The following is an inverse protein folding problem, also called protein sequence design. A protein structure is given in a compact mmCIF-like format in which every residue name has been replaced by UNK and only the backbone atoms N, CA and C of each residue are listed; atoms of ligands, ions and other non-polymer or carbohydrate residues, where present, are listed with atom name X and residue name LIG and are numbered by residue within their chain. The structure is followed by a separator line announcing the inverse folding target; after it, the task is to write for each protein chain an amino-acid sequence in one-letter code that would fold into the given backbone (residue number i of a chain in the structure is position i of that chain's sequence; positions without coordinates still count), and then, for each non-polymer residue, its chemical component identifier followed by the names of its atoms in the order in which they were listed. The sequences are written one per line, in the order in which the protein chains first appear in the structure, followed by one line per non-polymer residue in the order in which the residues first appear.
data_IF_893227306671
#
_entry.id   IF_893227306671
#
_cell.length_a   1.000
_cell.length_b   1.000
_cell.length_c   1.000
_cell.angle_alpha   90.00
_cell.angle_beta   90.00
_cell.angle_gamma   90.00
#
_symmetry.space_group_name_H-M   'P 1'
#
loop_
_entity.id
_entity.type
_entity.pdbx_description
1 polymer ?
#
# COMPACT_ATOMS: atom_id res chain seq x y z
N UNK A 1 -9.35 -18.76 2.27
CA UNK A 1 -10.42 -18.35 4.08
C UNK A 1 -10.57 -16.55 3.93
N UNK A 2 -9.63 -15.77 3.81
CA UNK A 2 -9.73 -14.43 3.01
C UNK A 2 -10.84 -14.13 2.62
N UNK A 3 -11.50 -14.68 1.65
CA UNK A 3 -13.11 -14.49 1.05
C UNK A 3 -14.42 -14.23 2.13
N UNK A 4 -14.05 -15.39 2.63
CA UNK A 4 -15.06 -15.76 4.09
C UNK A 4 -15.20 -14.82 4.69
N UNK A 5 -13.65 -14.81 5.35
CA UNK A 5 -13.39 -13.47 6.57
C UNK A 5 -14.80 -12.14 5.63
N UNK A 6 -14.16 -11.81 4.32
CA UNK A 6 -14.59 -10.54 3.90
C UNK A 6 -16.02 -10.91 4.33
N UNK A 7 -16.47 -11.48 3.86
CA UNK A 7 -18.13 -11.67 3.52
C UNK A 7 -18.98 -11.29 4.72
N UNK A 8 -18.26 -12.33 6.13
CA UNK A 8 -18.39 -12.36 7.41
C UNK A 8 -18.30 -10.86 8.17
N UNK A 9 -17.38 -10.18 7.78
CA UNK A 9 -17.38 -8.77 8.70
C UNK A 9 -18.09 -7.42 7.64
N UNK A 10 -18.42 -7.93 6.38
CA UNK A 10 -18.83 -7.21 5.64
C UNK A 10 -20.44 -6.56 6.07
N UNK A 11 -20.70 -8.11 6.57
CA UNK A 11 -22.28 -8.73 7.12
C UNK A 11 -22.85 -7.65 8.64
N UNK A 12 -21.44 -8.39 9.30
CA UNK A 12 -21.16 -7.19 10.62
C UNK A 12 -21.13 -6.51 10.77
N UNK A 13 -20.08 -5.88 9.95
CA UNK A 13 -19.46 -4.20 10.84
C UNK A 13 -19.64 -3.08 9.32
N UNK A 14 -20.02 -3.76 8.14
CA UNK A 14 -20.19 -2.92 6.98
C UNK A 14 -18.77 -3.22 6.60
N UNK A 15 -18.88 -2.12 5.25
CA UNK A 15 -17.53 -2.56 4.15
C UNK A 15 -16.34 -1.64 4.13
N UNK A 16 -17.01 -0.23 5.43
CA UNK A 16 -15.80 0.80 6.08
C UNK A 16 -15.10 0.18 6.99
N UNK A 17 -15.57 -1.06 7.96
CA UNK A 17 -15.03 -1.39 9.31
C UNK A 17 -13.61 -1.45 8.97
N UNK A 18 -12.57 -1.44 9.79
CA UNK A 18 -11.30 -2.09 9.67
C UNK A 18 -10.89 -3.22 9.54
N UNK A 19 -11.79 -4.18 10.26
CA UNK A 19 -11.29 -5.50 9.78
C UNK A 19 -12.00 -5.78 8.39
N UNK A 20 -12.58 -5.80 7.65
CA UNK A 20 -12.99 -5.20 6.31
C UNK A 20 -12.17 -4.74 5.91
N UNK A 21 -11.55 -3.35 5.47
CA UNK A 21 -10.67 -2.95 4.81
C UNK A 21 -9.34 -3.72 4.85
N UNK A 22 -8.93 -4.51 6.41
CA UNK A 22 -7.81 -5.05 6.42
C UNK A 22 -7.94 -6.38 5.83
N UNK A 23 -9.15 -6.93 5.84
CA UNK A 23 -8.98 -8.23 4.76
C UNK A 23 -9.15 -7.96 3.47
N UNK A 24 -9.81 -7.11 2.68
CA UNK A 24 -9.92 -6.74 1.44
C UNK A 24 -8.03 -6.06 1.00
N UNK A 25 -7.33 -5.40 1.90
CA UNK A 25 -5.60 -5.27 1.65
C UNK A 25 -5.11 -7.05 1.71
N UNK A 26 -5.44 -7.45 2.80
CA UNK A 26 -4.69 -9.02 2.66
C UNK A 26 -5.14 -9.59 1.76
N UNK A 27 -6.48 -9.81 0.90
CA UNK A 27 -6.67 -10.14 -0.74
C UNK A 27 -5.80 -9.53 -1.17
N UNK A 28 -5.33 -8.43 -1.53
CA UNK A 28 -4.72 -8.05 -2.63
C UNK A 28 -3.09 -8.03 -2.55
N UNK A 29 -2.61 -8.32 -0.95
CA UNK A 29 -1.26 -8.98 -0.83
C UNK A 29 -1.48 -10.61 -1.79
N UNK A 30 -2.42 -11.04 -1.19
CA UNK A 30 -2.56 -12.52 -1.87
C UNK A 30 -2.40 -13.10 -3.27
N UNK A 31 -3.34 -11.61 -3.56
CA UNK A 31 -3.26 -11.64 -5.46
C UNK A 31 -2.00 -11.47 -5.97
N UNK A 32 -1.47 -10.27 -5.79
CA UNK A 32 -0.26 -10.50 -5.37
C UNK A 32 0.92 -11.45 -5.74
N UNK A 33 0.90 -11.56 -5.13
CA UNK A 33 1.82 -13.40 -4.18
C UNK A 33 1.63 -14.51 -5.50
N UNK A 34 -0.04 -14.30 -6.15
CA UNK A 34 -0.38 -15.16 -7.33
C UNK A 34 -0.44 -14.46 -8.67
N UNK A 35 0.43 -13.41 -8.65
CA UNK A 35 0.45 -13.49 -10.22
C UNK A 35 -0.65 -12.41 -10.83
N UNK A 36 -1.90 -12.17 -9.91
CA UNK A 36 -3.57 -12.10 -10.26
C UNK A 36 -3.05 -10.32 -9.96
N UNK A 37 -2.09 -9.24 -11.05
CA UNK A 37 -1.70 -8.04 -10.61
C UNK A 37 -3.39 -7.22 -10.79
N UNK A 38 -4.05 -7.35 -11.27
CA UNK A 38 -5.53 -6.42 -11.73
C UNK A 38 -6.34 -6.88 -10.44
N UNK A 39 -6.70 -7.98 -10.18
CA UNK A 39 -7.28 -8.20 -8.96
C UNK A 39 -6.85 -8.33 -7.69
N UNK A 40 -5.67 -7.93 -7.56
CA UNK A 40 -4.34 -7.26 -6.71
C UNK A 40 -4.56 -5.74 -6.25
N UNK A 41 -4.67 -5.29 -7.55
CA UNK A 41 -4.86 -3.38 -7.72
C UNK A 41 -6.27 -3.16 -7.21
N UNK A 42 -7.13 -3.54 -7.54
CA UNK A 42 -8.64 -3.70 -7.05
C UNK A 42 -8.51 -3.69 -5.76
N UNK A 43 -8.38 -4.50 -5.12
CA UNK A 43 -8.57 -4.69 -3.75
C UNK A 43 -7.67 -4.03 -3.02
N UNK A 44 -6.47 -3.61 -3.22
CA UNK A 44 -5.98 -2.22 -2.75
C UNK A 44 -6.75 -0.87 -2.80
N UNK A 45 -6.55 -0.56 -3.97
CA UNK A 45 -7.91 0.79 -4.49
C UNK A 45 -8.91 0.75 -3.61
N UNK A 46 -9.88 -0.05 -3.60
CA UNK A 46 -10.69 -0.54 -2.53
C UNK A 46 -10.92 -0.22 -0.97
N UNK A 47 -9.31 -1.15 -0.68
CA UNK A 47 -8.82 -0.57 0.83
C UNK A 47 -8.88 0.57 1.10
N UNK A 48 -7.87 1.06 0.31
CA UNK A 48 -7.26 2.86 0.11
C UNK A 48 -9.25 3.58 0.55
N UNK A 49 -9.74 3.67 -0.73
CA UNK A 49 -10.67 4.52 -0.63
C UNK A 49 -11.65 4.10 0.87
N UNK A 50 -11.59 2.89 1.16
CA UNK A 50 -12.37 2.96 2.62
C UNK A 50 -11.30 3.48 3.61
N UNK A 51 -10.18 3.31 3.74
CA UNK A 51 -9.64 3.53 4.34
C UNK A 51 -9.26 5.43 4.95
N UNK A 52 -9.05 5.60 3.73
CA UNK A 52 -9.44 7.03 3.35
C UNK A 52 -10.64 7.84 3.98
N UNK A 53 -11.53 7.33 3.46
CA UNK A 53 -12.95 7.43 4.21
C UNK A 53 -12.78 7.60 5.60
N UNK A 54 -12.88 6.29 6.08
CA UNK A 54 -12.72 6.30 7.46
C UNK A 54 -12.13 6.73 8.86
N UNK A 55 -10.86 7.37 7.99
CA UNK A 55 -9.82 7.57 9.72
C UNK A 55 -8.89 8.78 8.73
N UNK A 56 -8.82 9.04 7.54
CA UNK A 56 -7.93 9.73 6.94
C UNK A 56 -6.90 9.20 5.92
N UNK A 57 -6.20 10.24 4.83
CA UNK A 57 -5.02 9.98 4.43
C UNK A 57 -3.78 9.70 5.11
N UNK A 58 -3.62 9.89 6.41
CA UNK A 58 -2.30 10.18 7.09
C UNK A 58 -2.45 8.52 8.17
N UNK A 59 -3.74 8.55 8.09
CA UNK A 59 -3.74 7.24 8.76
C UNK A 59 -2.77 5.83 8.39
N UNK A 60 -2.44 5.08 9.39
CA UNK A 60 -1.29 4.19 9.14
C UNK A 60 -1.74 3.19 8.13
N UNK A 61 -2.80 2.61 8.09
CA UNK A 61 -3.34 1.68 7.40
C UNK A 61 -3.62 2.02 5.84
N UNK A 62 -3.95 3.35 5.49
CA UNK A 62 -4.02 4.21 4.65
C UNK A 62 -2.79 4.25 4.22
N UNK A 63 -1.50 4.68 4.67
CA UNK A 63 -0.41 4.60 4.62
C UNK A 63 0.43 3.03 4.15
N UNK A 64 0.17 2.13 4.54
CA UNK A 64 0.57 0.86 4.25
C UNK A 64 -0.42 0.25 3.03
N UNK A 65 -1.86 0.80 2.72
CA UNK A 65 -2.53 0.42 1.08
C UNK A 65 -1.42 1.22 0.35
N UNK A 66 -1.19 2.12 0.55
CA UNK A 66 -0.46 3.20 -0.56
C UNK A 66 1.03 2.62 -0.88
N UNK A 67 1.77 2.18 -0.03
CA UNK A 67 3.05 1.50 -0.28
C UNK A 67 3.00 0.31 -0.93
N UNK A 68 1.80 -0.39 -0.29
CA UNK A 68 1.43 -1.76 -1.07
C UNK A 68 1.07 -1.48 -2.46
N UNK A 69 0.03 -0.28 -2.89
CA UNK A 69 0.13 -0.24 -4.15
C UNK A 69 1.44 0.13 -5.25
N UNK A 70 2.72 0.72 -4.09
CA UNK A 70 3.91 1.43 -5.03
C UNK A 70 4.30 -0.51 -5.50
N UNK A 71 4.51 -1.46 -4.19
CA UNK A 71 5.44 -2.46 -4.71
C UNK A 71 4.52 -3.14 -5.82
N UNK A 72 3.32 -3.37 -6.32
CA UNK A 72 2.39 -3.39 -7.45
C UNK A 72 2.40 -3.07 -8.37
N UNK A 73 2.79 -1.25 -8.14
CA UNK A 73 2.80 -0.80 -9.77
C UNK A 73 4.60 -1.37 -9.96
N UNK A 74 5.49 -1.31 -8.71
CA UNK A 74 6.81 -1.55 -9.26
C UNK A 74 6.91 -3.39 -10.03
N UNK A 75 6.41 -3.93 -9.50
CA UNK A 75 6.19 -5.27 -10.20
C UNK A 75 5.38 -4.97 -11.55
N UNK A 76 4.35 -4.52 -11.85
CA UNK A 76 4.43 -4.24 -13.23
C UNK A 76 4.90 -2.87 -14.26
N UNK A 77 5.85 -2.79 -13.40
CA UNK A 77 6.55 -1.95 -14.29
C UNK A 77 6.26 -0.24 -14.87
N UNK A 78 4.89 0.12 -13.57
CA UNK A 78 4.65 0.98 -13.91
C UNK A 78 5.36 1.93 -12.66
N UNK A 79 6.73 2.46 -13.58
CA UNK A 79 7.51 3.04 -12.13
C UNK A 79 7.35 4.74 -11.88
N UNK A 80 6.63 5.05 -12.72
CA UNK A 80 6.35 6.81 -12.35
C UNK A 80 4.72 6.37 -11.35
N UNK A 81 4.41 5.71 -11.43
CA UNK A 81 2.98 4.92 -10.05
C UNK A 81 3.70 4.54 -9.22
N UNK A 82 4.27 3.82 -9.13
CA UNK A 82 5.07 3.58 -7.98
C UNK A 82 5.95 4.62 -7.39
N UNK A 83 6.80 5.13 -8.07
CA UNK A 83 7.22 6.37 -7.58
C UNK A 83 6.38 7.27 -6.81
N UNK A 84 5.29 7.78 -7.37
CA UNK A 84 4.14 8.77 -6.45
C UNK A 84 3.52 8.10 -5.15
N UNK A 85 3.42 6.92 -5.36
CA UNK A 85 2.72 5.97 -4.39
C UNK A 85 3.69 5.86 -2.91
N UNK A 86 4.70 5.53 -3.53
CA UNK A 86 6.05 5.56 -2.44
C UNK A 86 6.38 6.83 -1.86
N UNK A 87 6.30 8.27 -2.70
CA UNK A 87 6.49 9.63 -2.07
C UNK A 87 5.66 9.76 -1.19
N UNK A 88 4.73 9.38 -1.44
CA UNK A 88 2.99 9.59 -0.88
C UNK A 88 3.07 8.94 0.60
N UNK A 89 3.63 7.53 0.50
CA UNK A 89 3.49 6.47 1.80
C UNK A 89 4.49 7.33 2.48
N UNK A 90 5.83 8.26 2.06
CA UNK A 90 7.05 8.29 3.28
C UNK A 90 6.76 9.70 3.53
N UNK A 91 5.57 10.81 2.71
CA UNK A 91 5.70 11.72 3.82
C UNK A 91 4.72 11.37 5.06
N UNK A 92 4.05 10.93 5.02
CA UNK A 92 2.84 10.47 5.11
C UNK A 92 3.64 9.96 6.47
N UNK A 93 4.36 9.01 6.59
CA UNK A 93 4.89 8.33 7.96
C UNK A 93 5.76 8.99 8.46
N UNK A 94 6.71 9.98 7.77
CA UNK A 94 7.69 11.14 8.67
C UNK A 94 6.92 11.76 8.90
N UNK A 95 5.38 12.48 8.34
CA UNK A 95 4.68 13.01 9.72
C UNK A 95 4.92 12.54 10.58
N UNK A 96 3.67 11.33 10.61
CA UNK A 96 2.96 10.61 11.98
C UNK A 96 4.23 10.02 12.73
N UNK A 97 5.13 9.77 12.10
CA UNK A 97 6.07 9.02 13.30
C UNK A 97 7.69 9.15 13.06
N UNK A 98 8.11 10.25 12.28
CA UNK A 98 9.30 10.31 12.23
C UNK A 98 10.30 9.69 10.67
N UNK A 99 11.54 9.92 11.01
CA UNK A 99 12.64 9.42 9.39
C UNK A 99 12.77 8.18 9.92
N UNK A 100 12.67 7.83 11.21
CA UNK A 100 13.67 6.72 11.81
C UNK A 100 12.83 5.65 12.35
N UNK A 101 11.59 5.90 11.90
CA UNK A 101 10.27 4.99 12.48
C UNK A 101 10.40 3.66 10.87
N UNK A 102 10.17 2.52 11.89
CA UNK A 102 10.42 1.26 10.66
C UNK A 102 9.75 1.17 8.99
N UNK A 103 8.78 1.71 9.36
CA UNK A 103 7.41 2.07 7.88
C UNK A 103 8.63 2.87 6.97
N UNK A 104 8.83 4.00 7.51
CA UNK A 104 9.46 5.28 7.09
C UNK A 104 10.86 4.82 6.36
N UNK A 105 11.63 3.83 7.00
CA UNK A 105 12.90 3.26 6.51
C UNK A 105 12.63 2.33 5.48
N UNK A 106 11.41 1.85 5.54
CA UNK A 106 10.94 0.88 5.04
C UNK A 106 10.50 1.33 3.12
N UNK A 107 10.31 2.38 3.48
CA UNK A 107 9.48 2.95 2.42
C UNK A 107 10.74 4.09 1.38
N UNK A 108 11.58 4.34 2.27
CA UNK A 108 13.16 4.74 1.64
C UNK A 108 13.36 3.80 1.35
N UNK A 109 14.08 2.54 1.14
CA UNK A 109 14.28 1.32 1.24
C UNK A 109 13.49 1.04 -0.45
N UNK A 110 12.33 1.28 0.05
CA UNK A 110 11.48 0.38 -1.73
C UNK A 110 11.88 1.78 -2.69
N UNK A 111 11.79 3.22 -2.24
CA UNK A 111 12.22 3.90 -2.99
C UNK A 111 13.48 4.12 -3.69
N UNK A 112 14.68 3.76 -2.68
CA UNK A 112 15.74 3.54 -3.78
C UNK A 112 15.75 2.59 -4.45
N UNK A 113 15.69 1.15 -4.29
CA UNK A 113 15.20 0.12 -4.84
C UNK A 113 14.81 0.30 -6.33
N UNK A 114 13.62 1.35 -6.43
CA UNK A 114 12.69 1.83 -7.79
C UNK A 114 13.90 3.01 -8.04
N UNK A 115 14.31 3.63 -7.62
CA UNK A 115 15.62 4.49 -8.42
C UNK A 115 16.43 3.58 -8.82
N UNK A 116 17.35 2.89 -8.30
CA UNK A 116 18.37 1.58 -8.55
C UNK A 116 17.47 1.23 -10.29
N UNK A 117 16.17 0.36 -10.37
CA UNK A 117 15.88 -0.43 -10.85
C UNK A 117 15.47 0.78 -12.31
N UNK A 118 15.28 2.12 -12.00
CA UNK A 118 15.02 3.21 -13.57
C UNK A 118 16.79 3.65 -13.46
N UNK A 119 17.59 2.79 -13.07
CA UNK A 119 18.98 3.76 -13.35
C UNK A 119 19.62 4.63 -12.69
N UNK A 120 18.60 5.33 -11.41
CA UNK A 120 18.95 6.95 -10.87
C UNK A 120 19.53 6.66 -9.59
N UNK A 121 20.82 6.32 -10.02
CA UNK A 121 22.12 6.02 -8.76
C UNK A 121 22.03 6.97 -7.59
N UNK A 122 22.62 8.34 -8.15
CA UNK A 122 22.19 9.50 -7.24
C UNK A 122 20.96 9.45 -6.37
N UNK A 123 19.70 9.30 -6.82
CA UNK A 123 18.33 9.12 -6.23
C UNK A 123 18.06 8.07 -5.55
N UNK A 124 18.88 6.78 -5.23
CA UNK A 124 19.17 5.58 -4.90
C UNK A 124 20.47 5.57 -3.69
N UNK A 125 21.03 6.80 -3.79
CA UNK A 125 22.41 7.05 -2.40
C UNK A 125 21.75 7.89 -1.51
N UNK A 126 20.21 8.46 -1.98
CA UNK A 126 20.38 10.08 -0.81
C UNK A 126 19.79 9.07 -0.39
#
# INVERSE_FOLDING_TARGET
MYRRALEGYEKAWGPEHRSTLGTVNNLGVLYKDQGNMAEAEAMFRRALEGYEKAWGPEHPSTLNTVNNLGVLYKDQGKMAEAEAMYRRALEGYEKAWGPEHPSTRDTVHDLGDLYKDQGKMAEAEA
#
